data_IF_222347597276
#
_entry.id   IF_222347597276
#
_cell.length_a   1.000
_cell.length_b   1.000
_cell.length_c   1.000
_cell.angle_alpha   90.00
_cell.angle_beta   90.00
_cell.angle_gamma   90.00
#
_symmetry.space_group_name_H-M   'P 1'
#
loop_
_entity.id
_entity.type
_entity.pdbx_description
1 polymer ?
#
# COMPACT_ATOMS: atom_id res chain seq x y z
N UNK A 1 0.77 -1.74 -24.75
CA UNK A 1 1.51 -2.51 -23.44
C UNK A 1 0.48 -2.53 -22.57
N UNK A 2 -0.23 -3.47 -22.22
CA UNK A 2 -1.05 -3.59 -21.25
C UNK A 2 0.10 -3.89 -20.07
N UNK A 3 -0.58 -3.45 -18.54
CA UNK A 3 0.49 -3.21 -17.57
C UNK A 3 -0.54 -4.05 -16.60
N UNK A 4 0.37 -5.01 -15.71
CA UNK A 4 -0.42 -5.60 -14.72
C UNK A 4 0.22 -4.37 -13.29
N UNK A 5 -1.14 -4.30 -12.81
CA UNK A 5 -1.11 -3.06 -11.55
C UNK A 5 -1.56 -4.43 -10.31
N UNK A 6 -0.58 -4.36 -9.62
CA UNK A 6 -0.59 -4.58 -8.24
C UNK A 6 -2.17 -3.53 -7.21
N UNK A 7 -2.83 -4.12 -6.57
CA UNK A 7 -4.02 -3.17 -6.13
C UNK A 7 -3.28 -3.31 -4.49
N UNK A 8 -3.75 -1.83 -4.15
CA UNK A 8 -3.06 -1.37 -2.65
C UNK A 8 -2.97 -2.61 -1.46
N UNK A 9 -4.68 -3.41 -1.52
CA UNK A 9 -4.61 -4.26 -0.36
C UNK A 9 -3.92 -5.71 -0.57
N UNK A 10 -3.24 -5.55 -2.38
CA UNK A 10 -2.62 -7.02 -2.44
C UNK A 10 -1.00 -6.61 -1.93
N UNK A 11 -0.83 -5.32 -1.98
CA UNK A 11 0.72 -4.46 -1.56
C UNK A 11 0.36 -4.82 -0.14
N UNK A 12 -0.29 -4.26 0.33
CA UNK A 12 -0.25 -4.46 2.13
C UNK A 12 -0.63 -6.08 2.22
N UNK A 13 -0.69 -6.70 2.50
CA UNK A 13 -1.17 -8.75 2.34
C UNK A 13 0.12 -8.83 2.31
N UNK A 14 0.79 -8.75 1.10
CA UNK A 14 2.14 -9.55 0.32
C UNK A 14 3.11 -9.03 1.35
N UNK A 15 2.87 -8.01 1.64
CA UNK A 15 4.13 -7.58 2.48
C UNK A 15 4.40 -8.08 3.73
N UNK A 16 2.69 -8.10 4.27
CA UNK A 16 2.64 -8.97 5.64
C UNK A 16 3.59 -10.34 5.92
N UNK A 17 2.58 -11.33 4.44
CA UNK A 17 2.69 -12.55 4.27
C UNK A 17 4.40 -12.86 3.99
N UNK A 18 5.32 -12.12 3.23
CA UNK A 18 6.66 -12.21 3.03
C UNK A 18 7.65 -11.46 4.46
N UNK A 19 6.84 -10.80 5.45
CA UNK A 19 7.49 -10.59 6.25
C UNK A 19 7.13 -11.51 7.65
N UNK A 20 6.43 -11.98 7.34
CA UNK A 20 6.11 -13.28 8.52
C UNK A 20 6.80 -14.57 8.06
N UNK A 21 7.30 -14.99 6.63
CA UNK A 21 7.84 -16.11 6.80
C UNK A 21 8.94 -16.07 7.42
N UNK A 22 9.12 -17.44 8.16
CA UNK A 22 10.00 -17.88 9.23
C UNK A 22 9.77 -17.28 10.58
N UNK A 23 8.88 -16.77 11.06
CA UNK A 23 8.86 -15.71 12.20
C UNK A 23 8.66 -16.81 13.08
N UNK A 24 8.65 -16.98 14.34
CA UNK A 24 7.98 -17.49 15.34
C UNK A 24 6.54 -16.68 16.12
N UNK A 25 5.69 -17.46 16.76
CA UNK A 25 4.84 -16.71 17.39
C UNK A 25 4.85 -15.80 18.21
N UNK A 26 5.90 -15.74 18.62
CA UNK A 26 6.39 -14.46 20.16
C UNK A 26 6.73 -13.36 18.64
N UNK A 27 7.06 -13.66 18.28
CA UNK A 27 7.52 -12.08 16.93
C UNK A 27 6.13 -12.10 16.13
N UNK A 28 5.14 -13.11 15.73
CA UNK A 28 4.68 -12.45 15.17
C UNK A 28 3.62 -11.89 16.27
N UNK A 29 3.03 -12.59 17.01
CA UNK A 29 1.96 -11.58 18.79
C UNK A 29 3.09 -10.22 18.28
N UNK A 30 4.66 -9.47 18.19
CA UNK A 30 5.08 -8.98 18.89
C UNK A 30 4.51 -7.80 17.82
N UNK A 31 4.54 -8.42 16.37
CA UNK A 31 3.99 -7.29 15.31
C UNK A 31 2.86 -7.15 15.02
N UNK A 32 1.83 -8.39 15.54
CA UNK A 32 0.65 -7.83 15.43
C UNK A 32 0.12 -6.30 16.84
N UNK A 33 0.92 -6.35 17.70
CA UNK A 33 0.67 -5.25 18.75
C UNK A 33 1.01 -4.48 18.11
N UNK A 34 2.23 -4.12 17.64
CA UNK A 34 2.54 -3.09 16.68
C UNK A 34 2.01 -2.37 15.16
N UNK A 35 1.29 -4.00 14.53
CA UNK A 35 0.27 -2.82 14.01
C UNK A 35 -1.09 -2.82 14.63
N UNK A 36 -1.57 -2.97 15.73
CA UNK A 36 -2.49 -2.43 16.70
C UNK A 36 -2.45 -0.97 16.73
N UNK A 37 -1.09 -1.13 17.50
CA UNK A 37 -0.52 0.57 17.38
C UNK A 37 -0.76 1.11 16.53
N UNK A 38 -0.15 0.72 15.27
CA UNK A 38 -0.02 1.54 14.21
C UNK A 38 -1.46 1.99 13.58
N UNK A 39 -2.51 1.32 13.83
CA UNK A 39 -3.82 1.33 12.95
C UNK A 39 -4.26 2.67 14.33
N UNK A 40 -4.14 2.44 15.38
CA UNK A 40 -4.55 2.79 16.26
C UNK A 40 -4.16 4.62 16.44
N UNK A 41 -2.84 4.41 16.18
CA UNK A 41 -2.38 5.90 16.00
C UNK A 41 -3.22 6.54 14.45
N UNK A 42 -2.98 6.01 13.30
CA UNK A 42 -3.69 6.66 12.39
C UNK A 42 -5.19 6.76 12.47
N UNK A 43 -5.55 6.31 13.55
CA UNK A 43 -7.25 6.56 13.63
C UNK A 43 -7.71 7.79 14.16
N UNK A 44 -6.10 8.19 14.95
CA UNK A 44 -6.22 9.61 16.10
C UNK A 44 -5.57 10.97 14.82
N UNK A 45 -5.26 10.55 14.01
CA UNK A 45 -4.10 11.78 12.91
C UNK A 45 -5.22 11.95 12.37
N UNK A 46 -4.54 13.17 11.91
CA UNK A 46 -5.41 14.01 10.38
C UNK A 46 -6.26 12.79 9.80
N UNK A 47 -7.32 13.38 9.18
CA UNK A 47 -8.04 12.67 7.83
C UNK A 47 -7.69 12.85 7.01
N UNK A 48 -7.09 12.43 5.80
CA UNK A 48 -6.47 12.25 4.65
C UNK A 48 -7.64 12.13 3.04
N UNK A 49 -7.03 12.89 2.40
CA UNK A 49 -8.56 12.50 0.92
C UNK A 49 -8.20 11.14 0.83
N UNK A 50 -9.57 10.88 -0.09
CA UNK A 50 -9.85 9.26 -0.98
C UNK A 50 -9.52 8.41 0.03
N UNK A 51 -10.03 7.61 -0.88
CA UNK A 51 -9.49 5.82 -0.26
C UNK A 51 -8.83 5.28 0.40
N UNK A 52 -7.84 5.39 -0.40
CA UNK A 52 -5.98 5.22 -0.21
C UNK A 52 -5.91 5.96 0.99
N UNK A 53 -5.59 5.57 2.21
CA UNK A 53 -5.27 6.64 3.60
C UNK A 53 -3.72 5.72 4.05
N UNK A 54 -2.92 6.16 4.88
CA UNK A 54 -2.45 5.73 6.63
C UNK A 54 -3.38 4.64 7.34
N UNK A 55 -4.76 5.14 7.62
CA UNK A 55 -5.58 4.19 8.41
C UNK A 55 -6.10 3.00 7.41
N UNK A 56 -6.15 2.94 6.19
CA UNK A 56 -6.92 2.00 5.51
C UNK A 56 -5.89 1.18 5.38
N UNK A 57 -4.46 1.56 5.14
CA UNK A 57 -3.35 0.71 4.95
C UNK A 57 -2.96 -0.03 6.11
N UNK A 58 -3.10 0.94 6.94
CA UNK A 58 -2.85 -0.14 8.59
C UNK A 58 -3.63 -0.91 9.21
N UNK A 59 -5.30 -0.65 8.75
CA UNK A 59 -5.91 -1.49 9.23
C UNK A 59 -6.14 -2.86 8.46
N UNK A 60 -5.66 -2.61 6.86
CA UNK A 60 -5.44 -3.72 5.88
C UNK A 60 -4.33 -4.46 6.82
N UNK A 61 -3.10 -4.12 7.39
CA UNK A 61 -1.92 -4.57 7.73
C UNK A 61 -2.43 -5.44 9.03
N UNK A 62 -3.12 -4.43 9.86
CA UNK A 62 -3.19 -5.15 11.11
C UNK A 62 -4.26 -6.49 10.95
N UNK A 63 -5.36 -6.89 10.27
CA UNK A 63 -6.08 -7.36 9.92
C UNK A 63 -5.25 -9.06 9.36
N UNK A 64 -3.90 -8.48 8.77
CA UNK A 64 -3.19 -9.76 8.43
C UNK A 64 -2.25 -10.11 9.36
N UNK A 65 -1.83 -9.50 9.68
CA UNK A 65 -1.13 -9.90 11.33
C UNK A 65 -1.81 -10.75 12.13
N UNK A 66 -3.23 -9.89 12.65
CA UNK A 66 -3.50 -11.08 13.41
C UNK A 66 -4.47 -11.81 12.99
N UNK A 67 -4.46 -12.39 11.62
CA UNK A 67 -4.59 -13.75 10.91
C UNK A 67 -3.89 -14.79 10.61
N UNK A 68 -2.51 -14.18 11.25
CA UNK A 68 -1.38 -15.12 10.90
C UNK A 68 -1.15 -16.25 12.19
N UNK A 69 -1.15 -15.61 12.96
CA UNK A 69 -1.50 -16.43 14.42
C UNK A 69 -2.40 -17.14 14.51
N UNK A 70 -3.52 -17.20 14.12
CA UNK A 70 -4.12 -18.53 14.50
C UNK A 70 -4.39 -19.86 13.55
N UNK A 71 -3.47 -18.98 12.07
CA UNK A 71 -3.09 -20.00 11.08
C UNK A 71 -1.68 -20.89 12.00
N UNK A 72 -0.69 -20.35 12.79
CA UNK A 72 0.51 -21.01 12.94
C UNK A 72 -0.14 -21.77 14.44
N UNK A 73 -1.30 -21.86 14.99
CA UNK A 73 -1.56 -22.31 15.98
C UNK A 73 -2.45 -23.65 15.54
N UNK A 74 -3.51 -23.49 13.98
CA UNK A 74 -4.24 -24.41 13.75
C UNK A 74 -3.36 -25.46 13.10
N UNK A 75 -2.14 -24.55 11.92
CA UNK A 75 -1.03 -25.60 11.78
C UNK A 75 0.26 -26.17 12.54
N UNK A 76 -0.28 -26.16 13.57
CA UNK A 76 0.59 -26.10 15.04
C UNK A 76 2.33 -26.02 14.61
N UNK A 77 2.50 -25.22 13.54
CA UNK A 77 3.71 -24.22 13.49
C UNK A 77 4.52 -23.87 14.07
N UNK A 78 5.97 -24.25 14.17
CA UNK A 78 6.67 -23.47 15.23
C UNK A 78 6.86 -21.99 14.67
N UNK A 79 7.30 -21.94 13.17
CA UNK A 79 7.84 -20.90 12.22
C UNK A 79 6.75 -20.46 11.14
N UNK A 80 6.08 -19.82 10.70
CA UNK A 80 4.99 -19.36 9.69
C UNK A 80 5.87 -19.67 8.90
N UNK A 81 5.03 -20.08 7.46
CA UNK A 81 5.17 -20.51 6.54
C UNK A 81 4.19 -20.41 5.35
N UNK A 82 4.35 -19.53 4.47
CA UNK A 82 3.31 -19.16 3.37
C UNK A 82 2.98 -20.46 2.86
N UNK A 83 3.24 -21.35 2.24
CA UNK A 83 2.76 -22.65 2.22
C UNK A 83 1.90 -22.94 2.55
N UNK A 84 1.83 -23.22 4.01
CA UNK A 84 1.00 -23.74 5.02
C UNK A 84 -0.40 -22.74 5.23
N UNK A 85 -0.61 -21.57 4.53
CA UNK A 85 -1.53 -20.34 4.60
C UNK A 85 -2.32 -20.73 3.14
N UNK A 86 -3.55 -21.10 3.82
CA UNK A 86 -4.03 -21.61 2.47
C UNK A 86 -4.61 -20.51 1.72
N UNK A 87 -5.41 -19.39 2.75
CA UNK A 87 -5.68 -17.65 2.47
C UNK A 87 -4.40 -17.43 1.58
N UNK A 88 -3.46 -17.01 1.97
CA UNK A 88 -2.13 -17.03 1.34
C UNK A 88 -1.78 -17.38 0.08
N UNK A 89 -1.84 -18.82 -0.39
CA UNK A 89 -1.72 -19.95 -1.16
C UNK A 89 -2.63 -18.88 -2.25
N UNK A 90 -4.23 -19.29 -1.81
CA UNK A 90 -5.25 -18.72 -3.00
C UNK A 90 -5.05 -17.74 -3.23
N UNK A 91 -4.46 -16.63 -2.44
CA UNK A 91 -4.90 -15.15 -3.00
C UNK A 91 -4.05 -15.15 -4.29
N UNK A 92 -2.52 -15.70 -4.13
CA UNK A 92 -1.37 -15.81 -4.92
C UNK A 92 -2.09 -16.70 -6.33
N UNK A 93 -2.73 -17.60 -5.92
CA UNK A 93 -3.51 -18.16 -7.12
C UNK A 93 -4.16 -17.27 -8.32
N UNK A 94 -5.19 -16.78 -7.13
CA UNK A 94 -6.27 -15.52 -7.99
C UNK A 94 -5.49 -14.44 -8.45
N UNK A 95 -4.39 -14.19 -7.78
CA UNK A 95 -3.18 -13.34 -8.56
C UNK A 95 -3.22 -13.29 -9.88
N UNK A 96 -2.62 -14.91 -9.93
CA UNK A 96 -1.69 -15.15 -11.34
C UNK A 96 -3.01 -15.81 -12.75
N UNK A 97 -4.37 -16.06 -12.02
CA UNK A 97 -5.15 -16.39 -12.62
C UNK A 97 -5.75 -14.92 -13.07
N UNK A 98 -5.34 -13.84 -12.97
CA UNK A 98 -5.89 -12.59 -13.82
C UNK A 98 -4.66 -12.43 -14.45
N UNK A 99 -3.38 -12.45 -14.06
CA UNK A 99 -2.35 -11.83 -15.01
C UNK A 99 -2.73 -12.96 -16.33
N UNK A 100 -2.94 -14.10 -16.06
CA UNK A 100 -3.00 -14.60 -17.08
C UNK A 100 -4.45 -14.41 -18.28
N UNK A 101 -5.33 -13.97 -17.62
CA UNK A 101 -6.46 -13.48 -18.22
C UNK A 101 -6.08 -12.28 -18.54
N UNK A 102 -5.90 -11.58 -18.19
CA UNK A 102 -4.93 -10.14 -19.35
C UNK A 102 -4.25 -10.60 -20.08
N UNK A 103 -2.66 -11.52 -19.81
CA UNK A 103 -2.06 -11.86 -20.87
C UNK A 103 -3.04 -12.69 -22.12
N UNK A 104 -3.86 -13.82 -22.12
CA UNK A 104 -4.84 -14.35 -22.97
C UNK A 104 -5.46 -13.18 -23.37
N UNK A 105 -6.33 -11.51 -23.16
CA UNK A 105 -6.74 -10.75 -23.81
C UNK A 105 -5.64 -10.17 -24.57
N UNK A 106 -4.31 -9.70 -24.11
CA UNK A 106 -3.44 -9.20 -24.99
C UNK A 106 -2.57 -9.79 -26.21
N UNK A 107 -2.83 -11.11 -26.22
CA UNK A 107 -2.47 -11.93 -27.41
C UNK A 107 -3.35 -12.01 -28.12
N UNK A 108 -4.65 -11.92 -27.59
CA UNK A 108 -6.15 -11.82 -28.66
C UNK A 108 -6.03 -10.41 -29.57
N UNK A 109 -5.51 -9.39 -28.96
CA UNK A 109 -5.64 -8.42 -29.65
C UNK A 109 -4.45 -7.62 -30.27
N UNK A 110 -3.31 -8.90 -30.15
CA UNK A 110 -2.26 -8.56 -31.05
C UNK A 110 -1.38 -7.68 -30.74
N UNK A 111 -1.38 -7.39 -29.40
CA UNK A 111 -0.78 -6.20 -28.25
C UNK A 111 0.37 -7.20 -27.52
N UNK A 112 1.30 -6.69 -27.34
CA UNK A 112 2.19 -6.95 -26.26
C UNK A 112 1.93 -7.73 -25.30
N UNK A 113 2.37 -8.22 -24.37
CA UNK A 113 1.97 -9.40 -23.69
C UNK A 113 2.09 -8.32 -22.49
N UNK A 114 1.20 -8.79 -21.15
CA UNK A 114 1.43 -7.58 -19.98
C UNK A 114 2.53 -7.08 -19.36
N UNK A 115 2.95 -5.94 -19.25
CA UNK A 115 4.27 -6.17 -18.07
C UNK A 115 4.01 -5.39 -16.95
N UNK A 116 4.55 -6.30 -16.11
CA UNK A 116 4.13 -6.28 -14.76
C UNK A 116 4.40 -5.00 -14.21
N UNK A 117 3.81 -4.00 -13.96
CA UNK A 117 4.41 -3.05 -13.11
C UNK A 117 4.27 -3.25 -11.60
N UNK A 118 5.59 -2.40 -10.95
CA UNK A 118 5.89 -2.85 -9.58
C UNK A 118 5.07 -1.56 -8.90
N UNK A 119 3.63 -1.89 -8.81
CA UNK A 119 3.14 -0.12 -8.50
C UNK A 119 3.60 0.13 -6.87
N UNK A 120 3.98 0.97 -6.18
CA UNK A 120 4.35 1.41 -5.14
C UNK A 120 2.99 2.37 -4.71
N UNK A 121 2.43 2.49 -3.33
CA UNK A 121 2.14 3.27 -2.82
C UNK A 121 3.04 4.69 -2.23
N UNK A 122 2.78 5.66 -2.42
CA UNK A 122 3.60 6.86 -2.21
C UNK A 122 2.54 7.39 -1.34
N UNK A 123 3.07 8.01 -0.15
CA UNK A 123 2.67 9.09 0.79
C UNK A 123 3.26 10.45 0.16
N UNK A 124 2.30 11.73 -0.29
CA UNK A 124 2.64 12.81 -0.64
C UNK A 124 2.37 13.87 0.29
N UNK A 125 3.32 14.84 1.48
CA UNK A 125 3.50 14.90 2.44
C UNK A 125 3.31 16.78 1.34
N UNK A 126 2.63 17.65 1.63
CA UNK A 126 2.42 18.56 1.62
C UNK A 126 2.77 19.94 2.98
N UNK A 127 3.10 21.13 2.12
CA UNK A 127 3.31 21.95 2.84
C UNK A 127 3.39 23.57 2.72
N UNK A 128 2.61 24.30 3.47
CA UNK A 128 1.71 25.15 3.30
C UNK A 128 2.78 26.87 2.75
N UNK A 129 2.40 27.39 1.93
CA UNK A 129 3.29 27.94 0.90
C UNK A 129 3.23 29.54 2.24
N UNK A 130 3.89 30.44 2.69
CA UNK A 130 4.39 31.09 3.65
C UNK A 130 3.15 32.45 2.86
N UNK A 131 2.35 32.73 4.08
CA UNK A 131 1.27 33.90 3.61
C UNK A 131 0.06 33.65 3.13
N UNK A 132 -0.28 32.51 2.79
CA UNK A 132 -1.67 31.33 2.06
C UNK A 132 -2.17 30.27 3.04
N UNK A 133 -1.40 30.17 3.76
CA UNK A 133 -2.14 29.20 5.02
C UNK A 133 -2.35 29.84 6.64
N UNK A 134 -2.95 29.19 7.26
CA UNK A 134 -2.63 29.56 8.83
C UNK A 134 -2.10 28.74 8.97
N UNK A 135 -1.03 29.51 10.07
CA UNK A 135 0.13 29.34 10.75
C UNK A 135 -0.42 27.52 12.13
N UNK A 136 0.94 26.77 10.92
CA UNK A 136 0.55 25.84 12.69
C UNK A 136 -0.17 24.20 12.30
N UNK A 137 -1.01 24.65 10.95
CA UNK A 137 -1.88 23.93 10.20
C UNK A 137 -0.78 23.22 9.54
N UNK A 138 -0.76 21.16 9.48
CA UNK A 138 -0.29 20.63 8.96
C UNK A 138 -0.53 20.78 7.42
N UNK A 139 0.12 20.59 5.93
CA UNK A 139 0.20 20.38 5.23
C UNK A 139 -1.13 18.87 4.48
N UNK A 140 -2.06 19.27 3.74
CA UNK A 140 -2.62 17.55 3.26
C UNK A 140 -1.71 16.60 2.89
N UNK A 141 -1.68 15.49 3.08
CA UNK A 141 -1.18 14.15 2.88
C UNK A 141 -2.32 13.46 1.87
N UNK A 142 -1.35 13.12 1.16
CA UNK A 142 -1.92 12.40 -0.10
C UNK A 142 -1.48 10.88 -0.04
N UNK A 143 -2.53 9.86 -0.01
CA UNK A 143 -1.93 8.20 -0.68
C UNK A 143 -1.99 8.30 -2.04
N UNK A 144 -1.38 7.52 -3.07
CA UNK A 144 -1.45 7.01 -4.27
C UNK A 144 -0.60 6.03 -4.48
N UNK A 145 -1.02 5.24 -5.62
CA UNK A 145 0.19 4.34 -6.10
C UNK A 145 0.29 4.90 -7.61
N UNK A 146 1.52 4.45 -7.76
CA UNK A 146 2.36 5.02 -9.24
C UNK A 146 3.82 3.97 -8.78
N UNK A 147 4.41 4.28 -10.29
CA UNK A 147 5.21 3.37 -10.72
C UNK A 147 6.63 3.69 -9.95
N UNK A 148 6.86 5.35 -9.59
CA UNK A 148 8.39 5.76 -9.01
C UNK A 148 7.40 7.01 -8.48
N UNK A 149 8.26 7.20 -7.36
CA UNK A 149 8.03 8.56 -6.60
C UNK A 149 7.70 9.44 -7.69
N UNK A 150 8.73 9.77 -8.99
CA UNK A 150 8.31 10.63 -9.96
C UNK A 150 6.84 10.80 -10.24
N UNK A 151 7.20 9.77 -10.71
CA UNK A 151 4.95 9.15 -11.41
C UNK A 151 4.63 9.67 -9.95
N UNK A 152 4.65 9.08 -8.67
CA UNK A 152 3.86 9.89 -8.02
C UNK A 152 3.76 11.45 -7.99
N UNK A 153 4.60 12.12 -7.95
CA UNK A 153 4.48 13.45 -8.14
C UNK A 153 3.96 14.12 -9.32
N UNK A 154 4.01 13.43 -10.17
CA UNK A 154 3.44 14.35 -11.13
C UNK A 154 1.98 14.27 -11.81
N UNK A 155 1.58 13.01 -11.24
CA UNK A 155 0.16 12.64 -11.15
C UNK A 155 -0.51 13.38 -9.80
N UNK A 156 -0.16 13.36 -8.42
CA UNK A 156 -0.63 14.56 -7.36
C UNK A 156 -0.66 15.53 -7.86
N UNK A 157 0.45 16.31 -8.53
CA UNK A 157 0.33 17.33 -9.51
C UNK A 157 -0.79 17.44 -10.42
N UNK A 158 -1.00 16.61 -11.13
CA UNK A 158 -2.24 16.60 -12.61
C UNK A 158 -3.42 16.72 -11.46
N UNK A 159 -3.30 16.53 -10.62
CA UNK A 159 -4.75 16.08 -9.89
C UNK A 159 -4.97 17.46 -8.87
N UNK A 160 -3.77 17.55 -8.53
CA UNK A 160 -4.21 18.71 -7.09
C UNK A 160 -3.66 19.85 -7.29
N UNK A 161 -2.68 20.20 -8.15
CA UNK A 161 -1.99 21.60 -8.94
C UNK A 161 -2.90 22.58 -9.57
N UNK A 162 -3.74 21.84 -10.66
CA UNK A 162 -4.64 22.84 -11.50
C UNK A 162 -5.36 23.64 -10.31
N UNK A 163 -6.44 24.53 -10.64
CA UNK A 163 -7.60 25.53 -10.55
C UNK A 163 -8.53 24.50 -10.22
N UNK A 164 -9.27 25.01 -8.48
CA UNK A 164 -9.80 24.27 -7.88
C UNK A 164 -9.68 22.96 -7.34
N UNK A 165 -8.15 22.46 -7.70
CA UNK A 165 -7.10 21.45 -6.96
C UNK A 165 -6.82 22.15 -5.54
N UNK A 166 -7.02 20.79 -4.72
CA UNK A 166 -6.71 20.29 -3.27
C UNK A 166 -5.57 21.51 -3.16
N UNK A 167 -4.12 21.40 -3.52
CA UNK A 167 -3.44 22.24 -3.37
C UNK A 167 -3.30 23.76 -3.46
N UNK A 168 -3.77 24.19 -4.77
CA UNK A 168 -3.82 25.39 -5.03
C UNK A 168 -5.35 25.99 -4.43
N UNK A 169 -6.22 25.34 -3.78
CA UNK A 169 -7.00 25.67 -2.55
C UNK A 169 -6.48 25.96 -1.16
N UNK A 170 -5.67 24.89 -1.09
CA UNK A 170 -5.07 25.51 0.41
C UNK A 170 -3.47 26.05 0.15
N UNK A 171 -3.37 26.81 -0.57
CA UNK A 171 -1.82 27.31 -1.02
C UNK A 171 -0.72 26.13 -0.47
N UNK A 172 -0.94 25.10 -0.68
CA UNK A 172 0.49 24.02 -0.63
C UNK A 172 1.35 23.90 -1.47
N UNK A 173 2.24 23.36 -1.39
CA UNK A 173 2.99 22.50 -2.33
C UNK A 173 3.69 21.31 -1.98
N UNK A 174 4.04 20.44 -3.11
CA UNK A 174 4.36 18.91 -2.55
C UNK A 174 5.75 19.31 -1.96
N UNK A 175 5.84 18.77 -0.45
CA UNK A 175 6.93 18.42 -0.14
C UNK A 175 8.17 17.19 0.01
N UNK A 176 7.48 16.30 0.44
CA UNK A 176 7.91 14.78 0.51
C UNK A 176 7.08 14.13 -0.44
N UNK A 177 7.79 12.89 -1.04
CA UNK A 177 7.24 11.79 -1.78
C UNK A 177 7.89 10.22 -1.18
N UNK A 178 6.99 9.95 -0.22
CA UNK A 178 7.90 9.16 0.73
C UNK A 178 7.14 7.76 -0.24
N UNK A 179 7.91 6.22 -0.13
CA UNK A 179 7.21 5.09 -0.75
C UNK A 179 6.84 4.41 0.84
N UNK A 180 5.53 4.23 0.96
CA UNK A 180 4.93 3.21 2.20
C UNK A 180 4.43 2.33 2.33
N UNK A 181 4.26 1.61 0.42
CA UNK A 181 4.05 0.10 0.54
C UNK A 181 5.20 -0.17 -1.28
N UNK A 182 5.53 -1.47 -1.10
CA UNK A 182 6.39 -2.30 -0.28
C UNK A 182 6.87 -1.25 0.97
N UNK A 183 7.08 -2.08 2.34
CA UNK A 183 8.03 -1.56 3.24
C UNK A 183 9.24 -1.74 2.84
N UNK A 184 10.09 -0.95 3.82
CA UNK A 184 11.93 -1.46 2.93
C UNK A 184 11.76 -2.93 3.27
N UNK A 185 12.60 -3.59 2.62
CA UNK A 185 12.70 -5.26 2.86
C UNK A 185 11.18 -6.05 2.85
N UNK A 186 10.19 -5.40 2.69
CA UNK A 186 9.08 -6.65 2.45
C UNK A 186 8.91 -7.16 0.96
N UNK A 187 9.54 -6.32 -0.16
CA UNK A 187 9.76 -6.73 -1.47
C UNK A 187 10.33 -6.33 -2.18
N UNK A 188 11.14 -6.71 -3.12
CA UNK A 188 12.50 -6.88 -4.02
C UNK A 188 13.91 -7.02 -3.28
#
# INVERSE_FOLDING_TARGET
MLIYEYLPHELARLGVVVRAAGLDRRQVAALVRLAQERAGRARVGPAEPHHLSELSIAELRCVQWERIAPVMDREQVAMYARSLDSRAVRCEEQRLQRLMADVAEAERLGVTAPEISRHRVCRIGAWAVAGRSRPGVPGPVVHLMAASAEAAAKRVWAVHGKDGGLYRRTGCRIASVEQVLPEFGELF
#
